data_IF_528275255487
#
_entry.id   IF_528275255487
#
_cell.length_a   1.000
_cell.length_b   1.000
_cell.length_c   1.000
_cell.angle_alpha   90.00
_cell.angle_beta   90.00
_cell.angle_gamma   90.00
#
_symmetry.space_group_name_H-M   'P 1'
#
loop_
_entity.id
_entity.type
_entity.pdbx_description
1 polymer ?
#
# COMPACT_ATOMS: atom_id res chain seq x y z
N UNK A 1 3.39 -5.18 11.29
CA UNK A 1 4.58 -4.25 11.74
C UNK A 1 4.49 -3.62 10.31
N UNK A 2 4.17 -2.45 10.47
CA UNK A 2 4.63 -1.25 9.73
C UNK A 2 5.88 -0.20 9.56
N UNK A 3 6.44 -0.52 8.17
CA UNK A 3 7.64 -0.56 7.50
C UNK A 3 7.69 1.20 7.05
N UNK A 4 8.10 2.36 7.20
CA UNK A 4 8.51 3.38 7.25
C UNK A 4 9.79 3.34 5.72
N UNK A 5 9.80 3.66 4.14
CA UNK A 5 10.79 3.99 3.64
C UNK A 5 11.32 5.16 3.12
N UNK A 6 12.26 5.74 3.09
CA UNK A 6 13.04 6.96 3.72
C UNK A 6 12.74 6.78 1.49
N UNK A 7 12.78 8.33 1.18
CA UNK A 7 12.36 8.71 -0.34
C UNK A 7 14.02 8.57 -0.84
N UNK A 8 14.24 7.61 -2.03
CA UNK A 8 15.06 8.19 -2.10
C UNK A 8 15.19 8.91 -3.16
N UNK A 9 16.61 9.47 -3.54
CA UNK A 9 16.81 10.18 -4.89
C UNK A 9 16.62 9.99 -5.94
N UNK A 10 15.75 10.25 -6.93
CA UNK A 10 15.12 9.47 -8.06
C UNK A 10 16.49 9.80 -9.10
N UNK A 11 17.82 8.95 -9.46
CA UNK A 11 18.86 9.01 -10.39
C UNK A 11 18.38 7.44 -10.95
N UNK A 12 18.33 7.99 -12.42
CA UNK A 12 17.84 6.83 -13.44
C UNK A 12 18.62 5.71 -13.54
N UNK A 13 18.61 4.68 -13.23
CA UNK A 13 19.60 3.44 -13.56
C UNK A 13 18.15 2.38 -13.96
N UNK A 14 18.38 1.87 -15.23
CA UNK A 14 17.49 0.21 -15.11
C UNK A 14 17.71 -0.72 -14.15
N UNK A 15 16.81 -1.57 -13.34
CA UNK A 15 16.95 -2.48 -12.92
C UNK A 15 16.68 -3.89 -13.76
N UNK A 16 17.80 -4.52 -13.72
CA UNK A 16 18.20 -6.10 -14.48
C UNK A 16 17.25 -6.97 -13.12
N UNK A 17 16.92 -7.80 -13.33
CA UNK A 17 16.53 -9.03 -11.94
C UNK A 17 18.18 -9.73 -11.55
N UNK A 18 18.59 -9.64 -10.82
CA UNK A 18 19.78 -10.39 -10.30
C UNK A 18 19.21 -12.13 -9.66
N UNK A 19 19.05 -12.83 -10.39
CA UNK A 19 18.87 -14.14 -9.96
C UNK A 19 19.97 -14.63 -9.15
N UNK A 20 19.61 -15.52 -7.78
CA UNK A 20 20.41 -17.18 -7.67
C UNK A 20 20.02 -17.27 -5.97
N UNK A 21 19.06 -18.49 -6.21
CA UNK A 21 19.69 -19.35 -4.75
C UNK A 21 19.58 -20.40 -4.80
N UNK A 22 20.35 -21.29 -5.25
CA UNK A 22 20.85 -22.33 -5.49
C UNK A 22 20.64 -23.37 -4.55
N UNK A 23 20.22 -24.72 -4.64
CA UNK A 23 19.87 -25.74 -3.56
C UNK A 23 18.59 -26.42 -3.50
N UNK A 24 18.47 -27.77 -2.94
CA UNK A 24 19.05 -29.32 -3.31
C UNK A 24 18.08 -29.79 -4.28
N UNK A 25 18.97 -31.33 -4.32
CA UNK A 25 19.04 -32.53 -5.42
C UNK A 25 17.88 -33.28 -4.47
N UNK A 26 17.02 -33.54 -5.05
CA UNK A 26 16.28 -35.22 -4.75
C UNK A 26 16.26 -35.75 -6.72
N UNK A 27 16.74 -36.99 -6.51
CA UNK A 27 16.68 -37.73 -7.79
C UNK A 27 15.90 -38.45 -7.79
N UNK A 28 15.39 -38.98 -8.56
CA UNK A 28 14.80 -40.54 -9.00
C UNK A 28 13.78 -40.32 -10.74
N UNK A 29 14.19 -41.34 -11.29
CA UNK A 29 13.92 -41.74 -12.99
C UNK A 29 13.46 -41.84 -13.91
N UNK A 30 14.12 -41.51 -15.31
CA UNK A 30 13.29 -41.47 -16.46
C UNK A 30 12.69 -42.24 -17.32
N UNK A 31 11.36 -42.11 -18.18
CA UNK A 31 11.38 -43.06 -19.37
C UNK A 31 11.22 -42.16 -20.40
N UNK A 32 12.19 -41.99 -21.43
CA UNK A 32 11.72 -42.11 -22.71
C UNK A 32 11.45 -41.33 -23.57
N UNK A 33 11.98 -40.88 -24.78
CA UNK A 33 11.46 -40.66 -26.27
C UNK A 33 11.73 -39.17 -26.44
N UNK A 34 12.21 -38.46 -27.13
CA UNK A 34 12.79 -38.67 -28.33
C UNK A 34 12.85 -37.94 -29.32
N UNK A 35 13.67 -37.51 -30.42
CA UNK A 35 13.76 -36.61 -31.49
C UNK A 35 14.13 -35.09 -31.07
N UNK A 36 15.51 -34.88 -31.81
CA UNK A 36 16.05 -33.51 -32.41
C UNK A 36 15.51 -33.22 -33.24
N UNK A 37 15.82 -31.79 -33.58
CA UNK A 37 15.83 -30.86 -34.72
C UNK A 37 15.99 -28.98 -34.36
N UNK A 38 17.26 -28.66 -34.50
CA UNK A 38 17.58 -27.71 -35.54
C UNK A 38 17.08 -26.30 -35.09
N UNK A 39 18.02 -25.42 -34.74
CA UNK A 39 17.71 -23.74 -34.22
C UNK A 39 16.90 -23.16 -35.80
N UNK A 40 16.43 -21.83 -34.83
CA UNK A 40 16.69 -20.75 -35.27
C UNK A 40 16.51 -19.78 -34.33
N UNK A 41 16.85 -18.76 -34.62
CA UNK A 41 17.19 -17.46 -32.97
C UNK A 41 16.04 -16.70 -33.64
N UNK A 42 15.21 -16.58 -32.93
CA UNK A 42 14.46 -15.20 -33.09
C UNK A 42 13.84 -14.37 -31.53
N UNK A 43 14.43 -13.38 -31.22
CA UNK A 43 13.23 -12.46 -29.90
C UNK A 43 13.55 -12.99 -28.82
N UNK A 44 14.53 -12.81 -27.29
CA UNK A 44 14.16 -12.63 -26.22
C UNK A 44 13.31 -11.24 -26.52
N UNK A 45 12.30 -11.13 -26.49
CA UNK A 45 11.04 -9.95 -25.99
C UNK A 45 11.36 -9.86 -24.33
N UNK A 46 12.39 -8.86 -24.25
CA UNK A 46 11.98 -8.56 -22.74
C UNK A 46 10.98 -7.88 -22.66
N UNK A 47 10.54 -8.93 -21.92
CA UNK A 47 9.27 -8.32 -21.28
C UNK A 47 9.29 -7.17 -20.61
N UNK A 48 8.26 -6.23 -21.33
CA UNK A 48 8.42 -4.92 -20.78
C UNK A 48 7.53 -4.83 -19.36
N UNK A 49 8.73 -4.34 -18.57
CA UNK A 49 8.13 -4.00 -17.07
C UNK A 49 7.76 -3.01 -17.15
N UNK A 50 7.35 -2.34 -18.11
CA UNK A 50 6.46 -1.03 -17.97
C UNK A 50 5.26 -1.21 -17.15
N UNK A 51 4.60 0.03 -16.85
CA UNK A 51 3.30 0.36 -16.29
C UNK A 51 2.34 0.96 -17.30
N UNK A 52 1.65 0.20 -17.87
CA UNK A 52 0.90 0.31 -18.79
C UNK A 52 -0.61 0.80 -18.70
N UNK A 53 -0.83 1.32 -17.03
CA UNK A 53 -2.00 2.37 -16.68
C UNK A 53 -2.23 2.25 -15.54
N UNK A 54 -2.53 3.69 -14.80
CA UNK A 54 -2.79 4.07 -13.41
C UNK A 54 -4.46 4.30 -13.73
N UNK A 55 -5.07 3.52 -12.84
CA UNK A 55 -6.26 3.74 -12.26
C UNK A 55 -5.91 4.54 -11.18
N UNK A 56 -7.32 5.54 -11.08
CA UNK A 56 -6.99 6.31 -9.45
C UNK A 56 -8.55 6.10 -9.15
N UNK A 57 -9.39 5.10 -7.62
CA UNK A 57 -10.29 4.92 -7.12
C UNK A 57 -10.01 6.49 -5.39
N UNK A 58 -11.21 7.20 -5.92
CA UNK A 58 -11.27 7.76 -4.61
C UNK A 58 -11.86 7.15 -3.46
N UNK A 59 -11.38 6.97 -2.47
CA UNK A 59 -11.19 6.38 -1.18
C UNK A 59 -12.16 6.82 -0.18
N UNK A 60 -11.82 8.46 -0.39
CA UNK A 60 -12.75 9.60 0.84
C UNK A 60 -12.39 10.66 -0.40
N UNK A 61 -13.58 11.81 -0.05
CA UNK A 61 -13.39 12.98 -0.50
C UNK A 61 -13.70 14.07 0.37
N UNK A 62 -13.58 13.78 1.36
CA UNK A 62 -14.35 14.40 2.96
C UNK A 62 -13.06 15.40 3.24
N UNK A 63 -13.56 16.63 4.16
CA UNK A 63 -12.66 17.49 4.93
C UNK A 63 -12.25 16.68 6.50
N UNK A 64 -11.33 17.02 6.82
CA UNK A 64 -10.47 16.51 8.17
C UNK A 64 -11.42 15.99 9.45
N UNK A 65 -13.31 16.46 9.39
CA UNK A 65 -13.81 15.93 10.06
C UNK A 65 -14.76 14.53 9.32
N UNK A 66 -14.58 14.49 7.74
CA UNK A 66 -15.67 13.85 7.45
C UNK A 66 -16.84 14.14 7.31
N UNK A 67 -17.74 13.88 6.56
CA UNK A 67 -19.65 14.02 6.55
C UNK A 67 -20.19 12.71 6.42
N UNK A 68 -21.45 13.00 7.56
CA UNK A 68 -21.82 13.52 8.19
C UNK A 68 -21.00 14.19 9.16
N UNK A 69 -20.77 15.37 9.60
CA UNK A 69 -20.46 15.93 11.08
C UNK A 69 -20.87 15.61 12.10
N UNK A 70 -20.72 14.92 13.16
CA UNK A 70 -20.83 14.54 14.00
C UNK A 70 -22.03 15.49 14.97
N UNK A 71 -21.75 16.52 14.89
CA UNK A 71 -22.51 17.46 15.67
C UNK A 71 -23.48 18.15 15.22
N UNK A 72 -23.69 17.66 13.78
CA UNK A 72 -24.80 17.89 13.01
C UNK A 72 -26.06 16.95 13.00
N UNK A 73 -25.64 16.04 13.60
CA UNK A 73 -26.31 14.54 13.19
C UNK A 73 -27.24 14.88 14.71
N UNK A 74 -26.41 14.80 16.02
CA UNK A 74 -26.40 14.50 17.30
C UNK A 74 -26.92 15.49 18.22
N UNK A 75 -26.59 16.87 17.27
CA UNK A 75 -27.14 18.20 18.06
C UNK A 75 -27.99 19.19 17.32
N UNK A 76 -28.98 18.91 16.50
CA UNK A 76 -29.88 19.92 16.13
C UNK A 76 -30.63 21.03 16.73
N UNK A 77 -30.93 22.05 16.88
CA UNK A 77 -31.47 22.91 17.83
C UNK A 77 -32.05 23.90 16.92
N UNK A 78 -33.32 24.59 17.73
CA UNK A 78 -34.25 25.43 16.78
C UNK A 78 -33.56 26.48 16.24
N UNK A 79 -32.21 26.58 16.01
CA UNK A 79 -31.55 28.04 15.33
C UNK A 79 -30.60 27.37 14.68
N UNK A 80 -30.18 26.35 14.86
CA UNK A 80 -29.13 25.15 13.82
C UNK A 80 -29.90 23.60 14.10
N UNK A 81 -31.07 23.64 12.72
CA UNK A 81 -31.66 22.34 12.39
C UNK A 81 -30.83 21.31 11.48
N UNK A 82 -30.89 19.76 11.10
CA UNK A 82 -29.78 19.52 10.62
C UNK A 82 -29.30 19.71 9.07
N UNK A 83 -28.06 20.16 9.06
CA UNK A 83 -27.88 20.48 7.53
C UNK A 83 -28.20 19.48 6.62
N UNK A 84 -28.80 19.68 5.57
CA UNK A 84 -29.71 18.51 4.64
C UNK A 84 -28.92 17.60 3.91
N UNK A 85 -27.30 18.12 3.49
CA UNK A 85 -26.16 17.67 3.27
C UNK A 85 -26.19 16.61 4.54
N UNK A 86 -25.22 16.44 5.46
CA UNK A 86 -25.25 15.63 6.23
C UNK A 86 -26.98 14.70 6.55
N UNK A 87 -27.60 14.78 6.75
CA UNK A 87 -28.47 14.15 6.96
C UNK A 87 -28.99 13.34 5.62
N UNK A 88 -28.51 13.69 4.31
CA UNK A 88 -28.58 12.69 3.22
C UNK A 88 -27.44 12.09 3.73
N UNK A 89 -26.39 12.11 3.96
CA UNK A 89 -25.16 11.14 4.02
C UNK A 89 -25.17 10.02 5.05
N UNK A 90 -26.41 10.10 6.02
CA UNK A 90 -26.43 9.68 7.26
C UNK A 90 -27.52 8.71 6.51
N UNK A 91 -28.63 9.06 6.14
CA UNK A 91 -30.04 8.56 6.00
C UNK A 91 -29.91 7.24 4.42
N UNK A 92 -29.24 7.90 2.88
CA UNK A 92 -29.28 7.53 1.87
C UNK A 92 -28.80 6.68 1.79
N UNK A 93 -28.50 5.33 1.80
CA UNK A 93 -27.76 4.53 1.35
C UNK A 93 -26.79 4.38 -0.28
N UNK A 94 -25.58 4.99 -0.39
CA UNK A 94 -24.74 5.24 -1.24
C UNK A 94 -24.26 7.16 -1.60
N UNK A 95 -25.38 7.54 -0.47
CA UNK A 95 -24.97 9.14 -0.75
C UNK A 95 -23.60 9.63 -1.24
N UNK A 96 -23.22 10.65 -2.14
CA UNK A 96 -22.47 10.95 -2.50
C UNK A 96 -21.87 12.21 -1.83
N UNK A 97 -22.71 12.52 -0.64
CA UNK A 97 -22.73 13.10 0.69
C UNK A 97 -21.76 12.71 2.19
N UNK A 98 -21.89 11.07 1.66
CA UNK A 98 -21.08 10.74 2.91
C UNK A 98 -19.67 10.32 2.17
N UNK A 99 -19.04 11.00 2.85
CA UNK A 99 -17.71 11.33 2.77
C UNK A 99 -16.81 11.23 3.83
N UNK A 100 -15.69 10.59 3.51
CA UNK A 100 -14.34 9.91 4.33
C UNK A 100 -13.46 11.28 4.42
N UNK A 101 -12.65 11.26 5.33
CA UNK A 101 -11.50 11.67 4.53
C UNK A 101 -10.97 11.23 3.77
N UNK A 102 -9.90 12.38 3.09
CA UNK A 102 -9.29 12.49 1.61
C UNK A 102 -8.15 11.34 1.53
N UNK A 103 -8.19 10.53 0.69
CA UNK A 103 -7.93 9.31 0.45
C UNK A 103 -7.88 9.04 -0.95
N UNK A 104 -6.96 8.33 -1.65
CA UNK A 104 -6.63 7.57 -3.07
C UNK A 104 -6.14 6.56 -2.85
N UNK A 105 -6.69 5.32 -4.11
CA UNK A 105 -5.73 4.49 -4.54
C UNK A 105 -5.14 4.06 -5.80
N UNK A 106 -4.21 4.14 -5.38
CA UNK A 106 -3.83 3.81 -6.97
C UNK A 106 -3.76 2.89 -7.61
N UNK A 107 -4.17 2.07 -8.76
CA UNK A 107 -4.22 0.94 -9.63
C UNK A 107 -3.47 0.91 -10.55
N UNK A 108 -2.12 0.63 -10.23
CA UNK A 108 -0.93 0.76 -11.13
C UNK A 108 -0.77 -0.83 -12.17
N UNK A 109 -0.99 -0.88 -13.66
CA UNK A 109 -1.46 -2.00 -13.88
C UNK A 109 0.17 -2.20 -15.20
N UNK A 110 0.63 -3.38 -14.78
CA UNK A 110 1.64 -3.47 -15.27
C UNK A 110 1.14 -4.51 -16.79
N UNK A 111 2.02 -4.78 -17.63
CA UNK A 111 1.63 -5.51 -18.77
C UNK A 111 1.80 -6.96 -18.60
N UNK A 112 0.95 -8.12 -18.15
CA UNK A 112 1.29 -9.34 -17.84
C UNK A 112 1.26 -9.28 -15.77
N UNK A 113 1.93 -8.56 -15.18
CA UNK A 113 1.52 -8.82 -13.80
C UNK A 113 0.49 -8.38 -13.28
N UNK A 114 -0.31 -9.05 -12.00
CA UNK A 114 -0.98 -8.60 -11.12
C UNK A 114 -1.36 -6.81 -10.62
N UNK A 115 -2.17 -6.06 -10.60
CA UNK A 115 -1.61 -4.55 -10.79
C UNK A 115 -1.51 -4.48 -9.38
N UNK A 116 -0.46 -3.33 -8.99
CA UNK A 116 -0.15 -2.72 -7.93
C UNK A 116 -1.17 -2.27 -7.02
N UNK A 117 -1.48 -2.08 -5.85
CA UNK A 117 -2.34 -1.08 -5.05
C UNK A 117 -1.35 -0.21 -4.34
N UNK A 118 -1.63 1.24 -4.40
CA UNK A 118 -0.81 2.28 -3.40
C UNK A 118 -2.43 2.70 -2.90
N UNK A 119 -2.51 3.07 -1.91
CA UNK A 119 -2.71 3.95 -0.81
C UNK A 119 -2.43 5.23 -0.43
N UNK A 120 -2.72 6.33 -0.66
CA UNK A 120 -2.64 7.82 -0.08
C UNK A 120 -3.25 7.90 0.85
N UNK A 121 -2.68 7.86 1.92
CA UNK A 121 -3.31 8.64 3.19
C UNK A 121 -4.49 7.54 4.00
N UNK A 122 -4.06 7.00 5.27
CA UNK A 122 -5.41 6.87 5.93
C UNK A 122 -5.47 7.35 7.31
N UNK A 123 -6.29 8.57 7.02
CA UNK A 123 -7.10 8.97 8.10
C UNK A 123 -8.02 7.98 8.84
N UNK A 124 -8.46 8.74 9.75
CA UNK A 124 -9.38 8.04 11.22
C UNK A 124 -10.97 7.32 10.52
N UNK A 125 -11.17 7.90 9.19
CA UNK A 125 -12.19 7.46 8.27
C UNK A 125 -11.73 5.91 7.17
N UNK A 126 -10.23 6.00 7.61
CA UNK A 126 -10.22 5.00 6.36
C UNK A 126 -10.70 3.47 6.35
N UNK A 127 -11.13 3.02 7.75
CA UNK A 127 -11.61 1.54 7.91
C UNK A 127 -12.87 1.45 7.08
N UNK A 128 -13.87 2.61 7.72
CA UNK A 128 -15.09 2.81 6.73
C UNK A 128 -14.69 2.70 4.90
N UNK A 129 -13.71 3.52 4.45
CA UNK A 129 -13.55 3.55 3.39
C UNK A 129 -13.10 2.83 2.72
N UNK A 130 -12.26 1.75 3.14
CA UNK A 130 -11.52 0.02 2.63
C UNK A 130 -12.96 -0.46 2.68
N UNK A 131 -13.65 -0.61 3.97
CA UNK A 131 -14.76 -1.50 4.02
C UNK A 131 -15.67 -1.39 2.46
N UNK A 132 -16.42 -0.14 2.27
CA UNK A 132 -16.91 0.39 1.36
C UNK A 132 -16.55 0.54 -0.17
N UNK A 133 -15.05 0.72 -0.49
CA UNK A 133 -14.58 1.26 -1.52
C UNK A 133 -14.01 -0.28 -1.93
N UNK A 134 -13.13 -0.93 -1.16
CA UNK A 134 -11.70 -2.11 -1.40
C UNK A 134 -12.89 -3.21 -2.02
N UNK A 135 -13.98 -3.57 -0.80
CA UNK A 135 -14.30 -4.89 -1.03
C UNK A 135 -15.63 -4.70 -2.01
N UNK A 136 -15.98 -3.57 -2.88
CA UNK A 136 -16.48 -3.40 -4.06
C UNK A 136 -16.01 -3.29 -5.52
N UNK A 137 -14.72 -3.08 -5.62
CA UNK A 137 -13.84 -2.85 -6.47
C UNK A 137 -12.70 -4.12 -6.43
N UNK A 138 -12.97 -5.16 -5.48
CA UNK A 138 -12.33 -6.65 -5.46
C UNK A 138 -10.92 -6.40 -5.38
N UNK A 139 -11.23 -5.35 -4.33
CA UNK A 139 -9.38 -5.18 -3.94
C UNK A 139 -9.07 -5.46 -2.53
N UNK A 140 -8.17 -6.39 -3.02
CA UNK A 140 -7.67 -7.87 -1.60
C UNK A 140 -6.45 -7.33 -1.02
N UNK A 141 -6.19 -6.55 -0.86
CA UNK A 141 -4.83 -6.00 -0.10
C UNK A 141 -4.24 -4.30 -1.07
N UNK A 142 -3.30 -3.51 -0.18
CA UNK A 142 -2.75 -3.09 -0.73
C UNK A 142 -0.93 -3.17 -0.43
N UNK A 143 -0.39 -2.77 -1.88
CA UNK A 143 1.52 -3.01 -1.82
C UNK A 143 1.87 -1.82 -0.96
N UNK A 144 1.39 -0.85 -1.03
CA UNK A 144 2.35 0.15 -0.61
C UNK A 144 1.18 1.35 -0.30
N UNK A 145 1.32 1.82 1.13
CA UNK A 145 1.20 3.57 1.59
C UNK A 145 2.23 4.45 1.71
N UNK A 146 1.55 5.60 1.15
CA UNK A 146 2.00 6.95 0.89
C UNK A 146 1.30 7.76 2.24
N UNK A 147 1.90 8.31 2.93
CA UNK A 147 1.21 9.40 3.40
C UNK A 147 2.52 10.57 3.53
N UNK A 148 1.10 11.55 2.45
CA UNK A 148 1.32 13.02 2.02
C UNK A 148 1.96 13.97 3.58
N UNK A 149 1.54 13.67 4.82
CA UNK A 149 1.50 14.79 5.60
C UNK A 149 0.86 14.09 7.26
N UNK A 150 1.98 14.72 8.20
CA UNK A 150 1.19 14.35 9.61
C UNK A 150 0.04 14.85 10.42
N UNK A 151 -1.05 15.00 9.18
CA UNK A 151 -2.89 15.63 10.36
C UNK A 151 -3.41 14.39 10.79
N UNK A 152 -4.04 14.72 10.67
CA UNK A 152 -5.47 13.18 11.71
C UNK A 152 -5.93 13.09 10.91
N UNK A 153 -6.66 13.44 9.76
CA UNK A 153 -7.18 12.70 8.61
C UNK A 153 -6.33 12.00 7.28
N UNK A 154 -4.86 12.18 7.68
CA UNK A 154 -3.88 11.51 6.85
C UNK A 154 -3.62 9.87 7.56
N UNK A 155 -3.23 10.32 8.39
CA UNK A 155 -2.88 9.16 9.54
C UNK A 155 -3.27 8.43 10.61
N UNK A 156 -4.50 9.17 11.16
CA UNK A 156 -4.89 7.96 12.09
C UNK A 156 -5.70 6.56 11.74
N UNK A 157 -6.06 6.23 10.87
CA UNK A 157 -6.35 4.87 10.40
C UNK A 157 -4.85 4.20 10.17
N UNK A 158 -3.66 4.58 10.57
CA UNK A 158 -2.26 3.62 10.45
C UNK A 158 -2.79 2.35 11.31
N UNK A 159 -3.71 2.48 12.63
CA UNK A 159 -3.93 0.94 13.30
C UNK A 159 -4.63 -0.02 12.59
N UNK A 160 -5.47 0.56 11.72
CA UNK A 160 -6.34 -0.34 10.63
C UNK A 160 -5.66 -0.78 9.71
N UNK A 161 -4.41 -0.13 9.07
CA UNK A 161 -3.60 -0.87 8.18
C UNK A 161 -3.39 -1.98 8.43
N UNK A 162 -2.85 -2.23 9.99
CA UNK A 162 -2.22 -3.81 10.31
C UNK A 162 -3.58 -4.98 9.84
N UNK A 163 -4.54 -4.65 9.80
CA UNK A 163 -5.52 -5.53 8.46
C UNK A 163 -5.03 -6.37 7.31
N UNK A 164 -4.30 -5.33 6.74
CA UNK A 164 -3.84 -5.47 5.62
C UNK A 164 -2.52 -6.43 5.47
N UNK A 165 -1.50 -6.24 6.69
CA UNK A 165 -0.51 -7.05 7.17
C UNK A 165 -0.21 -8.29 7.15
N UNK A 166 -1.94 -9.11 7.31
CA UNK A 166 -1.63 -10.36 7.99
C UNK A 166 -2.31 -11.26 6.50
N UNK A 167 -1.37 -12.58 6.40
CA UNK A 167 -2.01 -13.52 5.34
C UNK A 167 -1.14 -13.58 3.99
N UNK A 168 0.26 -12.66 3.76
CA UNK A 168 0.64 -12.72 2.40
C UNK A 168 1.77 -12.94 2.23
N UNK A 169 2.44 -13.65 3.49
CA UNK A 169 3.91 -14.15 3.66
C UNK A 169 4.52 -15.55 3.64
N UNK A 170 4.40 -16.57 4.98
CA UNK A 170 4.62 -17.89 4.64
C UNK A 170 3.99 -18.92 5.04
N UNK A 171 4.56 -19.82 5.15
CA UNK A 171 3.97 -21.25 5.71
C UNK A 171 3.41 -21.35 7.13
N UNK A 172 4.22 -20.21 7.86
CA UNK A 172 3.64 -20.42 9.13
C UNK A 172 2.68 -18.74 9.85
N UNK A 173 1.85 -18.88 10.72
CA UNK A 173 0.87 -17.64 11.06
C UNK A 173 1.75 -16.56 11.35
N UNK A 174 2.59 -17.10 11.71
CA UNK A 174 3.88 -15.31 12.26
C UNK A 174 4.49 -14.75 11.17
N UNK A 175 4.47 -15.01 9.91
CA UNK A 175 5.30 -14.92 8.84
C UNK A 175 4.42 -13.43 8.25
N UNK A 176 4.20 -12.81 9.09
CA UNK A 176 4.07 -11.42 8.69
C UNK A 176 4.99 -10.27 7.65
N UNK A 177 4.75 -9.78 6.11
CA UNK A 177 5.69 -9.12 5.58
C UNK A 177 4.98 -7.56 6.20
N UNK A 178 6.19 -7.19 6.37
CA UNK A 178 5.82 -5.72 6.62
C UNK A 178 4.90 -4.98 5.39
N UNK A 179 4.02 -3.98 5.80
CA UNK A 179 3.67 -3.29 4.73
C UNK A 179 4.70 -1.99 4.51
N UNK A 180 5.14 -1.84 3.15
CA UNK A 180 6.06 -0.99 2.39
C UNK A 180 4.78 0.53 3.11
N UNK A 181 5.59 1.73 4.18
CA UNK A 181 4.67 2.96 3.89
C UNK A 181 6.01 4.21 3.32
N UNK A 182 5.49 4.95 2.30
CA UNK A 182 6.85 5.99 1.82
C UNK A 182 6.28 7.19 2.68
N UNK A 183 6.82 8.00 3.36
CA UNK A 183 6.20 9.19 3.71
C UNK A 183 7.96 10.43 4.27
N UNK A 184 7.63 11.19 4.22
CA UNK A 184 8.67 12.77 4.47
C UNK A 184 9.17 11.84 6.25
N UNK A 185 10.28 12.76 6.61
CA UNK A 185 11.04 12.61 7.44
C UNK A 185 10.74 13.15 8.57
N UNK A 186 10.02 14.31 8.54
CA UNK A 186 8.75 15.22 9.35
C UNK A 186 7.96 14.16 9.76
N UNK A 187 6.88 13.65 8.52
CA UNK A 187 6.20 12.83 9.39
C UNK A 187 6.47 11.86 9.94
N UNK A 188 7.36 11.27 9.76
CA UNK A 188 7.95 10.19 10.58
C UNK A 188 8.21 10.29 11.52
N UNK A 189 8.59 11.24 12.08
CA UNK A 189 9.17 12.33 13.67
C UNK A 189 7.74 11.84 14.36
N UNK A 190 6.50 12.43 13.66
CA UNK A 190 4.97 12.46 14.22
C UNK A 190 4.38 11.23 14.32
N UNK A 191 4.49 10.48 13.07
CA UNK A 191 3.96 9.28 13.18
C UNK A 191 4.57 8.24 14.18
N UNK A 192 6.09 8.22 14.88
CA UNK A 192 6.56 7.82 15.75
C UNK A 192 6.14 8.24 17.07
N UNK A 193 5.96 9.26 17.03
CA UNK A 193 5.54 9.94 18.49
C UNK A 193 3.97 9.70 18.91
N UNK A 194 3.67 9.40 17.72
CA UNK A 194 1.76 8.96 17.84
C UNK A 194 1.45 7.66 17.80
N UNK A 195 2.33 6.65 17.33
CA UNK A 195 1.87 5.60 16.94
C UNK A 195 3.72 4.41 16.93
N UNK A 196 4.39 4.67 18.30
CA UNK A 196 5.56 4.26 18.60
C UNK A 196 5.31 2.57 18.41
N UNK A 197 4.33 1.83 18.46
CA UNK A 197 4.56 0.71 18.36
C UNK A 197 4.44 0.05 16.82
N UNK A 198 3.62 0.86 16.04
CA UNK A 198 3.83 0.88 14.76
C UNK A 198 5.28 0.91 13.69
N UNK A 199 6.44 1.61 14.53
CA UNK A 199 7.57 1.52 14.04
C UNK A 199 8.83 1.17 14.59
N UNK A 200 9.61 0.26 14.39
CA UNK A 200 10.39 -0.32 14.80
C UNK A 200 11.06 0.54 15.85
N UNK A 201 11.94 0.27 16.85
CA UNK A 201 12.71 1.21 17.69
C UNK A 201 14.11 0.72 16.49
N UNK A 202 15.29 2.01 17.29
CA UNK A 202 16.67 1.25 16.77
C UNK A 202 17.72 0.40 17.20
N UNK A 203 17.33 -0.46 16.43
CA UNK A 203 18.13 -2.22 16.81
C UNK A 203 17.38 -2.93 16.18
N UNK A 204 16.03 -2.95 15.13
CA UNK A 204 15.46 -3.95 14.68
C UNK A 204 16.55 -4.57 13.50
N UNK A 205 16.00 -6.02 13.24
CA UNK A 205 16.72 -6.65 12.43
C UNK A 205 16.74 -5.65 11.16
N UNK A 206 15.18 -5.80 10.65
CA UNK A 206 14.54 -4.58 9.66
C UNK A 206 15.37 -3.53 9.01
N UNK A 207 15.77 -2.39 10.59
CA UNK A 207 16.72 -1.49 9.93
C UNK A 207 17.83 -1.35 9.88
N UNK A 208 18.35 -2.69 10.29
CA UNK A 208 19.78 -3.14 10.35
C UNK A 208 19.93 -3.49 8.49
N UNK A 209 18.99 -4.50 8.33
CA UNK A 209 19.17 -4.47 6.67
C UNK A 209 18.72 -3.21 5.60
N UNK A 210 17.99 -2.35 6.23
CA UNK A 210 17.62 -1.29 5.40
C UNK A 210 18.85 -0.77 5.34
N UNK A 211 19.88 0.03 6.33
CA UNK A 211 21.26 0.53 6.33
C UNK A 211 22.02 -0.32 5.41
N UNK A 212 22.08 -1.64 5.54
CA UNK A 212 23.44 -2.88 4.60
C UNK A 212 22.91 -2.54 3.50
N UNK A 213 21.78 -2.80 2.76
CA UNK A 213 21.05 -1.83 1.60
C UNK A 213 21.70 -0.40 1.07
N UNK A 214 20.87 0.54 2.11
CA UNK A 214 21.43 1.69 1.46
C UNK A 214 22.80 1.70 1.14
N UNK A 215 23.64 1.15 1.72
CA UNK A 215 25.04 1.26 2.10
C UNK A 215 25.34 1.10 0.55
N UNK A 216 25.12 -0.36 0.48
CA UNK A 216 25.24 -1.21 -0.85
C UNK A 216 24.56 -0.04 -2.41
N UNK A 217 23.44 0.88 -2.13
CA UNK A 217 23.10 1.36 -3.21
C UNK A 217 24.28 2.77 -3.19
N UNK A 218 24.83 2.72 -2.00
CA UNK A 218 25.59 4.16 -2.14
C UNK A 218 27.27 3.68 -2.94
N UNK A 219 27.94 2.42 -2.73
CA UNK A 219 28.50 1.42 -2.90
C UNK A 219 29.06 1.35 -4.35
N UNK A 220 27.58 0.79 -4.79
CA UNK A 220 27.26 0.66 -6.45
C UNK A 220 27.52 1.79 -7.48
N UNK A 221 26.91 2.72 -6.83
CA UNK A 221 27.59 4.57 -7.39
C UNK A 221 28.43 5.27 -7.62
N UNK A 222 29.72 5.03 -7.12
CA UNK A 222 30.75 5.04 -7.35
C UNK A 222 31.60 4.37 -8.14
#
# INVERSE_FOLDING_TARGET
GVVAWPPQPLAGSRLLPMSRCAGRRHALPAMRGGGAVGESSSGRSAEGHGVTGIDVLFLGSGVSTGVPKIGCIVRPDAQRPHCPVCLDALETPGSKNRRNNVSILLVVRNGGAPPKHIMVDCGKTMRDAALRHLAAHGVRGIDALLLTHAHADAILGLDDVRDFTEQHGGPLPWDVRPLPVYLSGETLGEVRARFPYLVPGEGNPLEAERRKEANKTRGEAR
#
